data_IF_546776720801
#
_entry.id   IF_546776720801
#
_cell.length_a   1.000
_cell.length_b   1.000
_cell.length_c   1.000
_cell.angle_alpha   90.00
_cell.angle_beta   90.00
_cell.angle_gamma   90.00
#
_symmetry.space_group_name_H-M   'P 1'
#
loop_
_entity.id
_entity.type
_entity.pdbx_description
1 polymer ?
#
# COMPACT_ATOMS: atom_id res chain seq x y z
N UNK A 1 -55.86 -9.54 10.54
CA UNK A 1 -55.06 -9.13 9.32
C UNK A 1 -54.59 -8.10 9.95
N UNK A 2 -52.87 -7.99 10.12
CA UNK A 2 -52.55 -6.97 10.48
C UNK A 2 -52.30 -5.73 9.54
N UNK A 3 -52.54 -4.56 9.45
CA UNK A 3 -52.61 -3.21 8.42
C UNK A 3 -51.30 -3.28 8.46
N UNK A 4 -50.43 -3.31 6.99
CA UNK A 4 -48.79 -2.68 7.04
C UNK A 4 -49.28 -1.61 6.56
N UNK A 5 -48.47 -0.47 7.88
CA UNK A 5 -48.06 0.60 7.94
C UNK A 5 -47.77 1.07 6.58
N UNK A 6 -48.35 1.68 5.70
CA UNK A 6 -47.62 2.98 4.86
C UNK A 6 -46.77 3.84 5.07
N UNK A 7 -46.65 4.24 6.61
CA UNK A 7 -45.22 4.96 6.36
C UNK A 7 -44.18 4.04 6.66
N UNK A 8 -44.12 3.00 7.33
CA UNK A 8 -43.05 2.23 7.00
C UNK A 8 -42.29 1.41 5.71
N UNK A 9 -43.34 1.65 4.66
CA UNK A 9 -43.49 1.56 3.59
C UNK A 9 -41.76 2.51 2.91
N UNK A 10 -42.51 3.68 3.11
CA UNK A 10 -42.35 4.86 2.67
C UNK A 10 -40.83 5.12 3.07
N UNK A 11 -39.96 4.86 4.14
CA UNK A 11 -39.27 4.89 5.40
C UNK A 11 -38.05 4.09 4.55
N UNK A 12 -38.72 2.55 4.28
CA UNK A 12 -37.63 1.43 3.79
C UNK A 12 -37.35 1.90 2.27
N UNK A 13 -38.61 2.98 1.40
CA UNK A 13 -38.43 3.09 0.02
C UNK A 13 -37.19 4.17 -0.08
N UNK A 14 -37.17 5.25 1.09
CA UNK A 14 -36.71 6.49 0.68
C UNK A 14 -34.98 6.30 1.30
N UNK A 15 -35.09 4.63 2.31
CA UNK A 15 -33.16 4.22 2.65
C UNK A 15 -32.79 3.72 1.34
N UNK A 16 -33.85 3.12 0.39
CA UNK A 16 -33.28 2.04 -0.38
C UNK A 16 -33.23 3.16 -1.82
N UNK A 17 -33.46 3.94 -1.80
CA UNK A 17 -33.36 5.12 -2.97
C UNK A 17 -32.40 5.93 -2.56
N UNK A 18 -32.15 6.11 -1.36
CA UNK A 18 -30.84 7.14 -1.07
C UNK A 18 -29.65 6.48 -1.22
N UNK A 19 -30.00 5.08 -0.76
CA UNK A 19 -28.61 4.07 -1.29
C UNK A 19 -28.55 3.89 -2.76
N UNK A 20 -29.13 3.80 -3.40
CA UNK A 20 -29.17 4.23 -4.62
C UNK A 20 -28.37 5.21 -5.10
N UNK A 21 -28.93 6.17 -4.78
CA UNK A 21 -28.65 7.83 -5.34
C UNK A 21 -27.21 8.21 -4.56
N UNK A 22 -26.70 7.45 -3.37
CA UNK A 22 -25.49 7.48 -3.38
C UNK A 22 -24.25 6.62 -4.31
N UNK A 23 -25.09 6.10 -4.82
CA UNK A 23 -24.19 4.93 -5.46
C UNK A 23 -22.99 4.15 -4.76
N UNK A 24 -23.34 4.04 -3.57
CA UNK A 24 -23.05 2.77 -2.80
C UNK A 24 -23.69 1.74 -3.15
N UNK A 25 -22.99 1.23 -4.21
CA UNK A 25 -22.93 0.04 -4.87
C UNK A 25 -22.06 -0.99 -3.42
N UNK A 26 -23.58 -1.91 -3.06
CA UNK A 26 -23.02 -2.93 -1.74
C UNK A 26 -21.48 -3.14 -2.07
N UNK A 27 -20.77 -2.52 -1.28
CA UNK A 27 -19.16 -2.64 -1.50
C UNK A 27 -18.86 -4.25 -1.77
N UNK A 28 -18.77 -4.82 -2.49
CA UNK A 28 -18.17 -6.26 -2.57
C UNK A 28 -17.50 -6.55 -1.35
N UNK A 29 -17.71 -7.03 -0.43
CA UNK A 29 -16.67 -7.48 0.84
C UNK A 29 -15.15 -8.31 0.46
N UNK A 30 -14.08 -7.28 0.65
CA UNK A 30 -12.73 -8.37 0.53
C UNK A 30 -12.75 -9.46 0.58
N UNK A 31 -12.62 -10.59 -0.45
CA UNK A 31 -12.39 -12.09 -0.19
C UNK A 31 -11.02 -12.19 -0.07
N UNK A 32 -10.57 -12.88 1.18
CA UNK A 32 -8.83 -13.77 0.79
C UNK A 32 -9.09 -14.55 -0.08
N UNK A 33 -7.50 -14.83 -0.62
CA UNK A 33 -7.09 -15.71 -1.56
C UNK A 33 -6.87 -15.98 -3.18
N UNK A 34 -6.59 -16.70 -3.66
CA UNK A 34 -5.62 -16.27 -5.31
C UNK A 34 -4.57 -15.52 -4.93
N UNK A 35 -4.03 -15.65 -6.55
CA UNK A 35 -2.53 -15.46 -6.57
C UNK A 35 -3.16 -13.79 -7.70
N UNK A 36 -2.38 -12.46 -7.25
CA UNK A 36 -2.21 -11.42 -8.16
C UNK A 36 -0.96 -11.58 -9.08
N UNK A 37 -1.20 -11.47 -10.37
CA UNK A 37 -0.76 -11.60 -11.43
C UNK A 37 -0.51 -9.93 -12.23
N UNK A 38 0.64 -9.50 -11.79
CA UNK A 38 0.84 -8.41 -12.31
C UNK A 38 1.92 -8.03 -13.43
N UNK A 39 1.43 -7.87 -14.82
CA UNK A 39 2.58 -7.59 -15.97
C UNK A 39 2.66 -5.89 -15.81
N UNK A 40 4.37 -5.81 -15.81
CA UNK A 40 4.87 -3.93 -15.85
C UNK A 40 5.85 -4.22 -17.26
N UNK A 41 6.12 -2.69 -17.32
CA UNK A 41 6.90 -2.93 -18.17
C UNK A 41 8.68 -3.18 -17.25
N UNK A 42 10.03 -2.95 -17.48
CA UNK A 42 10.81 -2.79 -17.89
C UNK A 42 11.66 -1.86 -17.11
N UNK A 43 10.97 -0.68 -17.81
CA UNK A 43 11.47 0.86 -17.18
C UNK A 43 10.39 1.56 -16.07
N UNK A 44 11.06 2.61 -15.59
CA UNK A 44 10.30 2.95 -14.66
C UNK A 44 10.07 2.44 -13.17
N UNK A 45 10.52 1.70 -12.89
CA UNK A 45 11.18 1.27 -11.63
C UNK A 45 9.61 0.26 -11.07
N UNK A 46 8.40 0.00 -11.84
CA UNK A 46 6.89 -0.05 -11.54
C UNK A 46 7.13 -1.48 -10.45
N UNK A 47 7.98 -2.07 -10.75
CA UNK A 47 8.14 -3.63 -10.18
C UNK A 47 8.66 -3.60 -8.92
N UNK A 48 9.85 -2.93 -8.60
CA UNK A 48 10.75 -2.53 -7.49
C UNK A 48 9.52 -1.59 -6.54
N UNK A 49 9.06 -0.79 -6.71
CA UNK A 49 8.11 0.09 -6.55
C UNK A 49 6.82 -0.86 -5.50
N UNK A 50 6.05 -2.04 -6.22
CA UNK A 50 5.30 -2.75 -6.04
C UNK A 50 5.87 -3.86 -4.99
N UNK A 51 7.42 -3.93 -5.08
CA UNK A 51 7.50 -5.45 -4.31
C UNK A 51 7.98 -4.54 -3.53
N UNK A 52 8.19 -3.13 -3.12
CA UNK A 52 8.80 -2.56 -1.82
C UNK A 52 7.26 -2.55 -1.18
N UNK A 53 6.26 -1.71 -1.71
CA UNK A 53 5.20 -2.39 -0.90
C UNK A 53 4.83 -2.97 -0.58
N UNK A 54 4.93 -4.10 -0.46
CA UNK A 54 4.58 -5.95 -0.52
C UNK A 54 4.78 -6.29 0.44
N UNK A 55 6.40 -6.09 0.73
CA UNK A 55 7.22 -6.16 1.56
C UNK A 55 7.51 -5.11 2.79
N UNK A 56 7.55 -4.18 2.33
CA UNK A 56 7.98 -3.16 3.83
C UNK A 56 7.04 -2.76 4.51
N UNK A 57 7.00 -2.14 5.82
CA UNK A 57 5.88 -1.12 6.39
C UNK A 57 6.93 -0.11 6.48
N UNK A 58 5.72 1.38 6.65
CA UNK A 58 6.71 2.12 7.00
C UNK A 58 5.69 3.09 8.27
N UNK A 59 5.95 3.81 8.96
CA UNK A 59 5.31 4.39 9.61
C UNK A 59 4.24 4.83 10.41
N UNK A 60 3.46 5.54 8.94
CA UNK A 60 2.23 5.99 8.53
C UNK A 60 2.48 5.40 7.20
N UNK A 61 0.95 5.52 7.09
CA UNK A 61 0.69 5.07 5.22
C UNK A 61 -0.37 6.05 4.43
N UNK A 62 -0.76 6.60 3.64
CA UNK A 62 -2.08 7.15 3.05
C UNK A 62 -2.89 6.40 2.43
N UNK A 63 -4.25 6.26 2.88
CA UNK A 63 -4.96 5.35 2.38
C UNK A 63 -5.59 5.80 1.60
N UNK A 64 -6.34 5.09 0.28
CA UNK A 64 -6.90 5.43 -0.87
C UNK A 64 -7.86 6.90 -0.73
N UNK A 65 -8.40 6.89 0.31
CA UNK A 65 -9.11 8.17 0.86
C UNK A 65 -9.04 9.20 1.39
N UNK A 66 -7.13 9.05 0.78
CA UNK A 66 -6.59 10.62 1.62
C UNK A 66 -5.79 10.90 2.87
N UNK A 67 -7.06 9.61 3.88
CA UNK A 67 -6.28 9.71 5.29
C UNK A 67 -4.99 9.13 5.42
N UNK A 68 -4.41 9.81 6.58
CA UNK A 68 -3.39 9.45 7.12
C UNK A 68 -3.19 8.31 8.07
N UNK A 69 -3.07 6.72 7.97
CA UNK A 69 -2.94 5.84 9.03
C UNK A 69 -1.83 5.67 9.68
N UNK A 70 -1.93 5.27 10.74
CA UNK A 70 -0.31 4.48 11.53
C UNK A 70 -0.28 2.82 10.99
N UNK A 71 0.60 2.39 10.20
CA UNK A 71 1.42 1.62 9.97
C UNK A 71 2.41 0.53 11.07
N UNK A 72 3.80 1.24 11.16
CA UNK A 72 4.54 0.47 12.59
C UNK A 72 4.24 1.81 13.52
N UNK A 73 3.62 2.43 13.37
CA UNK A 73 3.18 3.44 14.43
C UNK A 73 1.56 3.44 14.38
N UNK A 74 1.39 3.68 16.08
CA UNK A 74 -0.03 2.85 16.55
C UNK A 74 -0.33 4.38 16.79
N UNK A 75 0.31 5.33 16.95
CA UNK A 75 0.02 6.48 17.13
C UNK A 75 1.07 7.73 17.27
N UNK A 76 1.10 8.97 16.86
CA UNK A 76 1.69 10.20 16.96
C UNK A 76 1.14 11.98 17.73
N UNK A 77 1.63 12.39 17.96
CA UNK A 77 1.54 13.60 18.70
C UNK A 77 3.06 14.74 18.89
N UNK A 78 2.45 16.28 18.25
CA UNK A 78 3.55 17.15 18.23
C UNK A 78 3.38 17.72 19.16
N UNK A 79 4.58 19.01 19.64
CA UNK A 79 4.49 19.92 20.69
C UNK A 79 3.32 20.95 19.30
N UNK A 80 3.20 22.47 20.17
CA UNK A 80 2.65 23.29 19.52
C UNK A 80 3.65 23.97 17.91
N UNK A 81 5.10 23.55 17.94
CA UNK A 81 5.35 24.01 17.07
C UNK A 81 5.83 23.17 16.15
N UNK A 82 5.36 21.71 16.51
CA UNK A 82 5.51 20.83 15.28
C UNK A 82 7.10 20.37 15.62
N UNK A 83 8.25 20.86 15.87
CA UNK A 83 9.70 20.97 16.08
C UNK A 83 9.81 19.73 16.98
N UNK A 84 9.05 18.98 18.08
CA UNK A 84 9.30 17.60 18.33
C UNK A 84 8.02 16.68 18.34
N UNK A 85 7.87 15.32 17.82
CA UNK A 85 7.16 14.95 17.54
C UNK A 85 7.23 13.40 18.56
N UNK A 86 6.51 12.71 19.06
CA UNK A 86 6.22 11.72 19.49
C UNK A 86 5.42 10.42 19.01
N UNK A 87 6.20 9.36 18.73
CA UNK A 87 5.84 8.54 17.92
C UNK A 87 6.25 7.16 18.08
N UNK A 88 4.48 6.64 18.61
CA UNK A 88 4.46 4.96 19.27
C UNK A 88 4.46 4.23 18.23
N UNK A 89 5.34 2.99 18.66
CA UNK A 89 4.80 2.18 17.66
C UNK A 89 4.28 0.88 17.92
N UNK A 90 4.34 0.17 17.14
CA UNK A 90 3.89 -1.32 17.22
C UNK A 90 4.41 -2.45 17.87
N UNK A 91 4.24 -3.37 18.95
CA UNK A 91 4.69 -4.10 19.22
C UNK A 91 4.88 -5.22 19.14
N UNK A 92 3.76 -5.78 18.62
CA UNK A 92 2.85 -7.15 17.96
C UNK A 92 4.07 -7.53 16.16
N UNK A 93 4.99 -6.72 16.18
CA UNK A 93 5.96 -6.40 14.54
C UNK A 93 7.00 -7.58 14.64
N UNK A 94 7.09 -8.25 13.41
CA UNK A 94 8.09 -9.06 13.31
C UNK A 94 8.62 -9.08 11.74
N UNK A 95 9.95 -8.69 11.74
CA UNK A 95 10.82 -8.95 9.99
C UNK A 95 10.33 -10.33 9.83
N UNK A 96 10.13 -10.83 8.27
CA UNK A 96 10.09 -11.63 8.02
C UNK A 96 10.86 -12.83 8.10
N UNK A 97 12.34 -12.48 8.54
CA UNK A 97 13.50 -13.38 9.34
C UNK A 97 12.75 -14.01 10.96
N UNK A 98 11.53 -13.47 11.23
CA UNK A 98 11.50 -13.93 12.35
C UNK A 98 11.89 -12.82 13.43
N UNK A 99 12.88 -12.26 13.15
CA UNK A 99 13.25 -10.93 14.54
C UNK A 99 11.97 -10.20 15.14
N UNK A 100 11.79 -9.43 16.07
CA UNK A 100 10.99 -8.91 16.44
C UNK A 100 11.48 -7.41 16.15
N UNK A 101 10.83 -6.78 15.68
CA UNK A 101 10.88 -5.04 15.68
C UNK A 101 10.87 -4.07 16.80
N UNK A 102 11.93 -3.90 16.88
CA UNK A 102 12.60 -2.35 17.93
C UNK A 102 12.64 -1.45 17.58
N UNK A 103 12.19 -0.66 18.65
CA UNK A 103 12.61 1.23 18.26
C UNK A 103 13.85 1.63 18.31
N UNK A 104 14.63 0.69 18.37
CA UNK A 104 16.03 0.63 18.10
C UNK A 104 16.32 0.69 16.47
N UNK A 105 15.73 -0.19 15.93
CA UNK A 105 15.86 -0.78 14.61
C UNK A 105 15.27 0.59 13.60
N UNK A 106 14.30 0.54 14.07
CA UNK A 106 13.61 2.11 13.51
C UNK A 106 14.36 3.62 13.58
N UNK A 107 15.09 3.41 14.74
CA UNK A 107 16.06 4.77 14.78
C UNK A 107 17.09 5.09 13.84
N UNK A 108 17.67 3.23 13.82
CA UNK A 108 18.92 2.97 12.91
C UNK A 108 18.86 3.17 11.60
N UNK A 109 17.60 2.84 11.32
CA UNK A 109 16.96 2.78 9.48
C UNK A 109 17.07 4.16 9.10
N UNK A 110 16.29 5.16 10.16
CA UNK A 110 16.36 6.13 9.49
C UNK A 110 17.46 7.46 9.75
N UNK A 111 18.01 7.00 10.81
CA UNK A 111 19.46 7.38 10.56
C UNK A 111 20.14 7.07 9.62
N UNK A 112 20.19 5.75 8.94
CA UNK A 112 20.98 5.26 7.77
C UNK A 112 19.96 6.04 6.68
N UNK A 113 19.15 6.56 6.65
CA UNK A 113 18.42 7.18 5.50
C UNK A 113 18.84 8.68 5.64
N UNK A 114 18.77 9.61 6.87
CA UNK A 114 19.67 11.10 7.06
C UNK A 114 20.75 10.92 6.54
N UNK A 115 21.68 10.01 6.89
CA UNK A 115 23.05 10.16 6.79
C UNK A 115 23.52 9.96 4.81
N UNK A 116 22.58 9.51 4.24
CA UNK A 116 22.84 9.51 2.81
C UNK A 116 21.73 10.75 2.31
N UNK A 117 21.38 11.80 3.29
CA UNK A 117 20.57 12.54 2.74
C UNK A 117 19.38 12.51 2.30
N UNK A 118 18.39 11.78 2.47
CA UNK A 118 17.19 11.71 1.94
C UNK A 118 16.33 12.97 2.33
N UNK A 119 15.61 13.55 1.57
CA UNK A 119 14.68 14.64 1.41
C UNK A 119 13.44 14.50 2.18
N UNK A 120 13.09 13.16 2.59
CA UNK A 120 12.10 12.76 3.38
C UNK A 120 12.46 13.22 4.71
N UNK A 121 13.74 13.18 5.17
CA UNK A 121 14.25 13.08 6.24
C UNK A 121 14.97 14.84 6.73
N UNK A 122 14.78 15.31 5.87
CA UNK A 122 15.09 16.86 5.65
C UNK A 122 15.24 17.47 7.31
N UNK A 123 15.85 18.45 7.46
CA UNK A 123 15.90 19.40 9.20
C UNK A 123 15.36 17.90 10.33
N UNK A 124 15.67 16.97 10.00
CA UNK A 124 15.92 15.88 11.12
C UNK A 124 17.05 16.18 12.02
N UNK A 125 16.80 16.90 13.38
CA UNK A 125 17.98 17.45 14.04
C UNK A 125 18.86 15.97 14.96
N UNK A 126 17.35 14.80 15.75
CA UNK A 126 17.75 13.97 16.56
C UNK A 126 16.25 12.93 16.49
N UNK A 127 16.92 11.67 16.84
CA UNK A 127 15.84 10.69 17.27
C UNK A 127 16.44 10.38 18.56
N UNK A 128 15.30 10.03 19.05
CA UNK A 128 15.37 9.55 21.02
C UNK A 128 14.50 8.32 21.42
N UNK A 129 15.08 7.31 21.89
CA UNK A 129 14.10 6.11 22.62
C UNK A 129 13.14 6.99 23.27
N UNK A 130 12.24 7.35 23.75
CA UNK A 130 11.57 7.56 25.21
C UNK A 130 10.84 6.27 25.47
N UNK A 131 10.06 6.14 26.49
CA UNK A 131 9.39 5.31 27.44
C UNK A 131 8.67 3.97 26.50
N UNK A 132 9.52 3.03 26.59
CA UNK A 132 8.71 1.80 26.06
C UNK A 132 9.16 1.50 24.46
N UNK A 133 8.40 1.96 23.76
CA UNK A 133 8.04 1.79 22.30
C UNK A 133 7.85 3.37 21.69
N UNK A 134 8.28 4.11 22.36
CA UNK A 134 7.96 5.45 21.64
C UNK A 134 9.24 6.33 21.08
N UNK A 135 9.38 6.78 19.79
CA UNK A 135 9.98 7.87 19.17
C UNK A 135 10.51 9.15 19.37
N UNK A 136 11.05 9.62 19.81
CA UNK A 136 11.24 11.08 19.84
C UNK A 136 12.07 11.62 18.57
N UNK A 137 11.15 12.11 17.74
CA UNK A 137 11.73 13.12 16.37
C UNK A 137 12.07 14.48 16.81
N UNK A 138 13.14 15.22 16.86
CA UNK A 138 13.41 16.53 17.25
C UNK A 138 13.85 16.99 15.59
N UNK A 139 13.49 18.22 15.14
CA UNK A 139 13.35 18.74 13.69
C UNK A 139 14.50 20.56 14.21
N UNK A 140 14.98 20.48 13.35
CA UNK A 140 15.59 21.96 13.34
C UNK A 140 14.51 22.92 12.91
N UNK A 141 13.00 22.95 12.35
CA UNK A 141 12.38 23.91 12.05
C UNK A 141 11.00 22.89 11.97
N UNK A 142 10.19 23.64 12.54
CA UNK A 142 8.75 22.91 12.61
C UNK A 142 7.86 22.45 11.53
N UNK A 143 7.58 21.11 11.45
CA UNK A 143 6.55 20.34 10.02
C UNK A 143 5.47 20.01 10.31
N UNK A 144 4.40 20.43 10.37
CA UNK A 144 3.40 19.78 10.46
C UNK A 144 3.15 18.75 9.31
N UNK A 145 4.03 18.09 9.01
CA UNK A 145 3.74 17.25 7.84
C UNK A 145 4.19 15.97 7.90
N UNK A 146 5.24 16.27 8.93
CA UNK A 146 6.39 14.95 9.54
C UNK A 146 5.78 13.65 9.04
N UNK A 147 4.72 13.12 9.26
CA UNK A 147 3.94 11.81 9.40
C UNK A 147 3.12 11.47 8.11
N UNK A 148 3.01 12.29 7.01
CA UNK A 148 3.30 12.37 5.80
C UNK A 148 4.47 12.06 4.95
N UNK A 149 5.56 12.20 5.68
CA UNK A 149 6.75 12.22 5.03
C UNK A 149 7.20 10.47 5.49
N UNK A 150 6.65 10.12 6.63
CA UNK A 150 7.11 8.85 6.96
C UNK A 150 6.17 7.88 6.24
N UNK A 151 5.11 7.84 5.87
CA UNK A 151 4.41 7.31 4.59
C UNK A 151 5.08 6.74 3.20
N UNK A 152 6.65 7.71 3.18
CA UNK A 152 7.10 6.80 1.76
C UNK A 152 7.55 5.83 1.78
N UNK A 153 7.47 5.15 1.12
CA UNK A 153 7.77 3.68 0.76
C UNK A 153 9.00 3.39 0.26
N UNK A 154 9.68 4.63 -0.05
CA UNK A 154 11.05 4.34 0.02
C UNK A 154 12.31 4.25 1.51
N UNK A 155 10.91 4.61 2.44
CA UNK A 155 12.05 5.10 4.23
C UNK A 155 11.79 3.59 4.61
N UNK A 156 12.84 2.70 4.10
CA UNK A 156 12.76 1.38 4.19
C UNK A 156 13.22 0.97 6.26
N UNK A 157 12.17 0.06 6.64
CA UNK A 157 12.55 -0.35 8.25
C UNK A 157 13.32 -1.38 8.12
N UNK A 158 14.32 -1.88 8.61
CA UNK A 158 15.34 -2.98 8.61
C UNK A 158 15.73 -3.21 10.22
N UNK A 159 16.17 -4.88 9.99
CA UNK A 159 16.53 -4.90 11.16
C UNK A 159 18.22 -4.19 11.68
N UNK A 160 17.92 -3.81 12.66
CA UNK A 160 19.99 -3.47 13.42
C UNK A 160 19.69 -2.44 12.43
N UNK A 161 18.71 -1.88 11.78
CA UNK A 161 19.40 -0.50 10.63
C UNK A 161 19.90 -0.76 9.40
N UNK A 162 20.49 -2.09 9.25
CA UNK A 162 21.30 -2.34 7.78
C UNK A 162 20.31 -2.60 6.97
N UNK A 163 19.41 -1.36 6.24
CA UNK A 163 18.49 -0.78 4.99
C UNK A 163 19.46 -1.46 3.88
N UNK A 164 20.66 -1.51 3.91
CA UNK A 164 20.98 -2.27 2.77
C UNK A 164 21.48 -3.73 2.29
N UNK A 165 21.59 -4.42 3.44
CA UNK A 165 21.23 -5.91 3.74
C UNK A 165 19.82 -5.79 3.43
N UNK A 166 18.04 -5.56 4.26
CA UNK A 166 17.70 -5.35 4.03
C UNK A 166 16.87 -5.51 2.50
N UNK A 167 17.34 -4.62 2.09
CA UNK A 167 17.09 -4.62 0.32
C UNK A 167 17.59 -5.40 -0.56
N UNK A 168 18.71 -6.14 -0.42
CA UNK A 168 19.40 -7.01 -0.89
C UNK A 168 18.90 -8.09 -0.78
N UNK A 169 18.05 -8.43 0.38
CA UNK A 169 17.52 -9.56 1.21
C UNK A 169 16.08 -9.91 0.79
N UNK A 170 15.22 -8.32 0.47
CA UNK A 170 14.17 -8.12 0.60
C UNK A 170 13.61 -8.68 1.91
N UNK A 171 14.23 -8.25 3.06
CA UNK A 171 13.46 -8.37 3.90
C UNK A 171 13.25 -7.85 4.98
N UNK A 172 11.52 -7.42 4.90
CA UNK A 172 10.70 -6.24 5.78
C UNK A 172 10.30 -6.65 6.92
N UNK A 173 9.19 -6.11 7.33
CA UNK A 173 8.10 -6.45 8.07
C UNK A 173 6.63 -6.53 6.97
N UNK A 174 6.66 -6.40 5.62
CA UNK A 174 4.94 -6.23 5.58
C UNK A 174 4.46 -7.62 4.94
N UNK A 175 3.00 -7.36 4.34
CA UNK A 175 2.53 -8.70 4.59
C UNK A 175 3.24 -9.85 3.55
N UNK A 176 3.53 -9.33 2.91
CA UNK A 176 4.49 -10.54 1.52
C UNK A 176 5.89 -10.86 1.81
N UNK A 177 6.16 -11.81 2.45
CA UNK A 177 7.69 -12.41 2.36
C UNK A 177 8.14 -12.96 1.13
N UNK A 178 8.77 -12.67 0.47
CA UNK A 178 9.53 -13.02 -0.91
C UNK A 178 9.67 -14.50 -1.19
N UNK A 179 9.60 -15.11 -2.02
CA UNK A 179 9.49 -16.62 -2.59
C UNK A 179 10.41 -16.39 -3.68
N UNK A 180 10.50 -15.77 -4.56
CA UNK A 180 11.58 -15.47 -5.51
C UNK A 180 11.72 -13.73 -5.84
N UNK A 181 13.14 -13.54 -6.26
CA UNK A 181 13.20 -12.08 -6.73
C UNK A 181 14.50 -12.57 -8.13
N UNK A 182 14.14 -12.09 -9.38
CA UNK A 182 14.98 -12.58 -10.34
C UNK A 182 15.19 -10.71 -10.69
N UNK A 183 15.94 -9.86 -10.37
CA UNK A 183 16.37 -8.74 -10.35
C UNK A 183 15.91 -7.92 -12.26
N UNK A 184 14.69 -7.03 -12.20
CA UNK A 184 14.50 -6.69 -13.28
C UNK A 184 13.39 -7.72 -14.08
N UNK A 185 13.41 -8.52 -13.43
CA UNK A 185 12.34 -9.62 -14.67
C UNK A 185 11.19 -10.39 -13.56
N UNK A 186 11.25 -10.48 -12.39
CA UNK A 186 10.54 -11.48 -11.70
C UNK A 186 10.34 -11.53 -10.30
N UNK A 187 9.11 -10.83 -9.94
CA UNK A 187 8.98 -11.33 -8.11
C UNK A 187 7.84 -11.71 -7.75
N UNK A 188 7.75 -12.98 -7.28
CA UNK A 188 7.04 -14.10 -6.26
C UNK A 188 6.92 -13.52 -4.71
N UNK A 189 6.33 -13.86 -3.70
CA UNK A 189 5.93 -13.22 -2.76
C UNK A 189 4.62 -14.25 -2.14
N UNK A 190 4.58 -14.12 -0.91
CA UNK A 190 3.17 -15.23 -0.34
C UNK A 190 3.18 -14.22 0.60
N UNK A 191 1.86 -14.12 0.93
CA UNK A 191 1.31 -14.01 2.49
C UNK A 191 1.39 -14.09 3.06
N UNK A 192 1.97 -13.65 4.72
CA UNK A 192 2.26 -14.16 6.16
C UNK A 192 1.14 -14.70 6.72
N UNK A 193 1.15 -15.86 7.23
CA UNK A 193 -0.13 -16.63 8.33
C UNK A 193 -0.87 -15.89 9.20
N UNK A 194 0.47 -14.42 9.53
CA UNK A 194 -0.08 -13.81 10.61
C UNK A 194 0.45 -12.43 10.28
N UNK A 195 0.03 -11.13 10.73
CA UNK A 195 0.46 -10.02 10.58
C UNK A 195 -0.94 -9.21 11.10
N UNK A 196 -0.19 -8.16 11.45
CA UNK A 196 -1.26 -7.06 12.27
C UNK A 196 -2.72 -6.23 11.11
N UNK A 197 -2.08 -6.02 10.57
CA UNK A 197 -2.91 -6.23 8.84
C UNK A 197 -4.24 -6.70 8.80
N UNK A 198 -4.09 -8.35 9.37
CA UNK A 198 -5.12 -9.03 8.85
C UNK A 198 -6.57 -8.63 9.17
N UNK A 199 -7.36 -9.75 8.51
CA UNK A 199 -8.65 -8.66 8.34
C UNK A 199 -9.27 -7.39 7.47
N UNK A 200 -7.66 -6.39 7.47
CA UNK A 200 -7.84 -5.29 6.60
C UNK A 200 -7.43 -5.12 5.33
N UNK A 201 -6.16 -6.28 5.01
CA UNK A 201 -5.51 -5.56 3.83
C UNK A 201 -4.67 -7.21 3.38
N UNK A 202 -4.26 -7.02 2.68
CA UNK A 202 -4.07 -8.01 1.88
C UNK A 202 -4.75 -9.57 1.45
N UNK A 203 -5.15 -9.24 0.47
CA UNK A 203 -6.28 -10.16 0.41
C UNK A 203 -6.20 -11.33 -0.56
N UNK A 204 -4.86 -11.07 -1.32
CA UNK A 204 -4.61 -12.69 -2.02
C UNK A 204 -3.33 -13.56 -1.14
N UNK A 205 -3.54 -14.56 -1.69
CA UNK A 205 -2.63 -15.60 -0.56
C UNK A 205 -0.96 -15.43 -1.52
N UNK A 206 -0.85 -15.00 -2.38
CA UNK A 206 0.30 -14.96 -3.64
C UNK A 206 0.13 -13.76 -4.36
N UNK A 207 1.83 -13.00 -5.02
CA UNK A 207 1.83 -12.18 -5.81
C UNK A 207 2.79 -12.81 -6.50
N UNK A 208 2.53 -12.61 -8.37
CA UNK A 208 3.59 -13.17 -8.88
C UNK A 208 3.33 -11.63 -10.52
N UNK A 209 4.51 -10.59 -10.09
CA UNK A 209 4.76 -9.35 -10.82
C UNK A 209 6.20 -9.86 -11.46
N UNK A 210 5.10 -10.01 -12.97
CA UNK A 210 6.37 -10.13 -14.14
C UNK A 210 6.73 -9.28 -15.09
N UNK A 211 7.69 -9.22 -15.12
CA UNK A 211 8.51 -7.90 -16.31
C UNK A 211 8.44 -8.38 -18.21
N UNK A 212 7.11 -7.70 -19.02
CA UNK A 212 7.24 -7.92 -20.07
C UNK A 212 7.30 -6.29 -21.05
N UNK A 213 8.31 -6.19 -21.43
CA UNK A 213 9.18 -5.02 -22.14
C UNK A 213 8.04 -4.24 -23.04
N UNK A 214 7.35 -4.89 -23.67
CA UNK A 214 6.08 -4.51 -25.06
C UNK A 214 5.05 -4.58 -24.02
N UNK A 215 4.00 -3.13 -24.44
CA UNK A 215 3.05 -3.04 -24.07
C UNK A 215 1.69 -3.81 -24.73
N UNK A 216 2.16 -4.13 -26.12
CA UNK A 216 1.19 -5.12 -26.95
C UNK A 216 1.04 -6.42 -26.26
N UNK A 217 1.95 -6.63 -26.06
CA UNK A 217 2.18 -8.28 -25.44
C UNK A 217 1.53 -8.14 -23.80
N UNK A 218 1.55 -7.02 -23.31
CA UNK A 218 0.94 -6.81 -21.68
C UNK A 218 -0.78 -6.97 -22.16
N UNK A 219 -1.02 -6.04 -22.78
CA UNK A 219 -2.47 -6.12 -23.44
C UNK A 219 -2.55 -7.37 -23.78
N UNK A 220 -1.92 -8.12 -24.23
CA UNK A 220 -2.65 -9.23 -24.60
C UNK A 220 -2.66 -10.64 -23.52
N UNK A 221 -1.74 -10.84 -22.78
CA UNK A 221 -1.78 -11.30 -21.24
C UNK A 221 -2.50 -10.78 -20.59
N UNK A 222 -3.34 -9.30 -20.12
CA UNK A 222 -4.17 -9.59 -19.61
C UNK A 222 -5.38 -9.68 -20.57
N UNK A 223 -5.66 -9.63 -21.86
CA UNK A 223 -6.73 -9.77 -22.58
C UNK A 223 -7.16 -11.41 -22.64
N UNK A 224 -5.72 -12.33 -22.69
CA UNK A 224 -6.37 -13.69 -22.62
C UNK A 224 -5.97 -14.07 -21.24
N UNK A 225 -6.16 -13.39 -19.64
CA UNK A 225 -6.28 -13.72 -19.02
C UNK A 225 -4.77 -14.95 -18.32
N UNK A 226 -3.72 -14.71 -18.95
CA UNK A 226 -2.56 -14.91 -17.91
C UNK A 226 -2.30 -13.93 -17.34
N UNK A 227 -2.84 -12.62 -17.45
CA UNK A 227 -2.60 -11.84 -16.18
C UNK A 227 -3.77 -11.43 -15.69
N UNK A 228 -3.72 -10.66 -14.06
CA UNK A 228 -5.01 -10.24 -13.75
C UNK A 228 -5.13 -8.65 -13.75
N UNK A 229 -3.70 -8.07 -14.26
CA UNK A 229 -3.48 -6.77 -14.25
C UNK A 229 -2.28 -6.63 -15.03
N UNK A 230 -2.21 -5.27 -15.69
CA UNK A 230 -1.05 -4.50 -16.37
C UNK A 230 -1.31 -3.44 -16.17
N UNK A 231 0.15 -2.73 -16.70
CA UNK A 231 0.66 -1.59 -16.63
C UNK A 231 0.41 -1.16 -18.31
N UNK A 232 -0.11 -0.33 -18.69
CA UNK A 232 -0.19 0.62 -19.82
C UNK A 232 -0.36 1.64 -19.86
N UNK A 233 0.57 2.46 -21.46
CA UNK A 233 0.59 3.53 -21.53
C UNK A 233 -0.68 4.14 -22.19
N UNK A 234 -1.09 3.48 -22.47
CA UNK A 234 -2.59 3.65 -23.07
C UNK A 234 -3.78 2.58 -22.94
N UNK A 235 -4.14 2.62 -22.99
CA UNK A 235 -6.17 1.42 -22.99
C UNK A 235 -6.56 0.95 -24.65
N UNK A 236 -5.50 1.19 -25.83
CA UNK A 236 -5.97 1.00 -27.05
C UNK A 236 -5.57 -0.43 -27.39
N UNK A 237 -5.03 -1.06 -26.95
CA UNK A 237 -4.76 -2.36 -26.64
C UNK A 237 -6.15 -3.39 -26.75
N UNK A 238 -6.50 -2.75 -25.60
CA UNK A 238 -7.86 -3.49 -24.79
C UNK A 238 -9.28 -2.95 -25.70
N UNK A 239 -9.20 -2.10 -25.99
CA UNK A 239 -10.30 -1.53 -26.58
C UNK A 239 -11.34 -2.04 -27.85
N UNK A 240 -12.50 -2.37 -27.50
CA UNK A 240 -13.59 -3.46 -28.13
C UNK A 240 -13.18 -4.89 -27.49
N UNK A 241 -12.40 -5.06 -26.73
CA UNK A 241 -11.95 -6.16 -26.94
C UNK A 241 -12.29 -6.96 -25.33
N UNK A 242 -13.39 -6.39 -24.66
CA UNK A 242 -13.65 -6.97 -23.31
C UNK A 242 -14.11 -5.80 -22.52
N UNK A 243 -14.56 -6.04 -21.24
CA UNK A 243 -15.19 -4.79 -19.91
C UNK A 243 -13.33 -5.05 -19.16
N UNK A 244 -12.75 -3.61 -18.64
CA UNK A 244 -11.16 -3.89 -17.61
C UNK A 244 -11.61 -3.15 -17.09
N UNK A 245 -10.89 -2.92 -15.65
CA UNK A 245 -11.18 -1.95 -14.80
C UNK A 245 -9.78 -0.90 -14.88
N UNK A 246 -10.21 0.44 -14.79
CA UNK A 246 -9.34 1.68 -15.13
C UNK A 246 -8.39 2.22 -14.01
N UNK A 247 -7.29 2.28 -13.55
CA UNK A 247 -6.03 2.62 -12.78
C UNK A 247 -5.55 3.79 -12.88
N UNK A 248 -5.65 5.07 -13.02
CA UNK A 248 -4.96 6.14 -13.00
C UNK A 248 -3.81 6.32 -12.51
N UNK A 249 -2.15 6.15 -12.46
CA UNK A 249 -1.45 6.91 -11.74
C UNK A 249 -0.81 7.97 -12.56
N UNK A 250 0.34 8.52 -11.04
CA UNK A 250 0.81 9.97 -11.79
C UNK A 250 1.44 9.87 -13.18
N UNK A 251 2.07 10.53 -13.99
CA UNK A 251 2.44 10.13 -15.13
C UNK A 251 2.02 9.57 -16.16
N UNK A 252 1.73 9.70 -17.31
CA UNK A 252 0.76 8.56 -18.60
C UNK A 252 0.71 7.33 -18.32
N UNK A 253 1.07 6.66 -17.18
CA UNK A 253 0.52 4.99 -16.65
C UNK A 253 -0.35 4.80 -16.18
N UNK A 254 -1.29 4.27 -16.87
CA UNK A 254 -2.69 3.39 -16.52
C UNK A 254 -2.42 1.77 -16.06
N UNK A 255 -3.09 1.91 -15.16
CA UNK A 255 -2.88 -0.16 -15.09
C UNK A 255 -4.76 -0.43 -15.29
N UNK A 256 -4.42 -1.52 -16.02
CA UNK A 256 -5.76 -1.96 -16.38
C UNK A 256 -5.61 -3.09 -15.60
N UNK A 257 -7.17 -3.82 -15.31
CA UNK A 257 -7.43 -4.84 -14.44
C UNK A 257 -8.47 -5.50 -15.09
N UNK A 258 -8.51 -6.77 -15.25
CA UNK A 258 -9.85 -7.57 -15.14
C UNK A 258 -10.78 -7.37 -14.19
N UNK A 259 -12.22 -7.48 -14.54
CA UNK A 259 -13.02 -7.27 -13.95
C UNK A 259 -13.08 -7.86 -12.74
N UNK A 260 -12.83 -9.13 -12.13
CA UNK A 260 -12.84 -9.88 -11.32
C UNK A 260 -11.82 -9.31 -10.26
N UNK A 261 -10.91 -8.47 -10.47
CA UNK A 261 -9.82 -7.56 -9.45
C UNK A 261 -10.95 -6.18 -9.20
N UNK A 262 -11.04 -6.11 -7.82
CA UNK A 262 -12.00 -4.77 -7.26
C UNK A 262 -10.76 -4.26 -6.60
N UNK A 263 -11.07 -3.08 -7.12
CA UNK A 263 -9.85 -1.86 -6.35
C UNK A 263 -10.56 -1.00 -5.27
N UNK A 264 -10.31 -0.47 -4.26
CA UNK A 264 -10.15 0.55 -3.23
C UNK A 264 -11.21 2.05 -4.09
N UNK A 265 -11.98 2.29 -3.34
CA UNK A 265 -12.17 3.60 -3.91
C UNK A 265 -11.64 4.12 -3.43
N UNK A 266 -11.32 5.63 -4.64
CA UNK A 266 -10.30 6.39 -4.49
C UNK A 266 -11.52 8.11 -4.06
N UNK A 267 -10.87 8.72 -3.38
CA UNK A 267 -11.38 10.14 -3.66
C UNK A 267 -11.33 10.91 -5.21
N UNK A 268 -9.82 10.73 -5.59
CA UNK A 268 -9.73 11.38 -6.62
C UNK A 268 -9.17 10.95 -8.01
N UNK A 269 -9.70 11.17 -9.38
CA UNK A 269 -8.95 10.32 -9.95
C UNK A 269 -7.58 11.55 -10.95
N UNK A 270 -7.38 12.59 -9.87
CA UNK A 270 -6.01 12.85 -10.39
C UNK A 270 -5.21 12.40 -9.62
N UNK A 271 -4.02 11.61 -9.84
CA UNK A 271 -2.86 11.14 -9.78
C UNK A 271 -2.86 9.80 -8.38
N UNK A 272 -2.25 9.10 -7.91
CA UNK A 272 -2.36 7.82 -7.91
C UNK A 272 -1.81 8.80 -5.74
N UNK A 273 -2.51 8.81 -5.05
CA UNK A 273 -3.42 8.73 -3.48
C UNK A 273 -2.72 6.95 -3.15
N UNK A 274 -2.11 6.22 -3.80
CA UNK A 274 -1.79 5.01 -3.74
C UNK A 274 -0.67 4.54 -4.03
N UNK A 275 0.55 4.66 -2.77
CA UNK A 275 1.51 4.59 -2.61
C UNK A 275 1.86 3.32 -3.43
N UNK A 276 1.53 2.97 -4.39
CA UNK A 276 1.74 1.61 -4.97
C UNK A 276 1.34 0.33 -3.91
N UNK A 277 0.92 0.32 -3.44
CA UNK A 277 0.38 -0.83 -2.17
C UNK A 277 -0.84 -1.30 -3.02
N UNK A 278 -1.10 -1.47 -4.11
CA UNK A 278 -1.74 -2.56 -4.85
C UNK A 278 -1.95 -3.48 -4.37
N UNK A 279 -0.38 -4.48 -3.64
CA UNK A 279 -0.99 -5.59 -3.45
C UNK A 279 -1.47 -6.04 -1.88
N UNK A 280 -1.86 -4.96 -1.07
CA UNK A 280 -2.54 -4.67 -0.15
C UNK A 280 -3.55 -4.56 -0.10
N UNK A 281 -4.09 -3.87 -0.93
CA UNK A 281 -5.68 -3.02 -1.06
C UNK A 281 -6.22 -3.73 -2.13
N UNK A 282 -5.91 -4.39 -3.27
CA UNK A 282 -6.50 -4.95 -4.23
C UNK A 282 -7.22 -6.17 -3.78
N UNK A 283 -8.32 -7.02 -4.48
CA UNK A 283 -8.97 -8.35 -4.21
C UNK A 283 -9.33 -8.85 -5.09
N UNK A 284 -9.73 -10.05 -5.07
CA UNK A 284 -10.32 -10.94 -5.78
C UNK A 284 -12.26 -10.81 -5.84
N UNK A 285 -13.24 -10.27 -7.33
CA UNK A 285 -14.66 -10.51 -6.65
C UNK A 285 -14.85 -11.70 -6.29
#
# INVERSE_FOLDING_TARGET
MKRLDRRALFASGAAAALLAATGTSLAQQPRRGGTLRLAVPRDGGLLERVARGAVYDQLTEVAPDGLLRGELATGWHSDDSARRWIVKLRQDVSFHNGLPLRASDVIASLEAHASRGDLRLEGLRALTLKDGDAIEFVLDEGNPHLPYRLADTGLVIAADGDVQASLATMTGTGLYAVERAQDGRHFRARRREQHYKDGSAGWFDALDLIVISDAAVRAEALRDGFVDVASLPTPEGLRGRGSFNYHPSEGDMALAAGQHVVMPRRISNRGSLDDHRITERWWMA
#
